data_IF_933787029239
#
_entry.id   IF_933787029239
#
_cell.length_a   1.000
_cell.length_b   1.000
_cell.length_c   1.000
_cell.angle_alpha   90.00
_cell.angle_beta   90.00
_cell.angle_gamma   90.00
#
_symmetry.space_group_name_H-M   'P 1'
#
loop_
_entity.id
_entity.type
_entity.pdbx_description
1 polymer ?
#
# COMPACT_ATOMS: atom_id res chain seq x y z
N UNK A 1 54.55 -26.34 15.27
CA UNK A 1 53.86 -26.51 15.82
C UNK A 1 51.93 -26.27 15.72
N UNK A 2 51.58 -27.20 15.59
CA UNK A 2 51.03 -28.12 16.47
C UNK A 2 49.79 -27.30 17.28
N UNK A 3 48.80 -27.99 16.58
CA UNK A 3 47.54 -28.26 16.90
C UNK A 3 46.91 -27.29 18.38
N UNK A 4 45.69 -26.43 17.97
CA UNK A 4 44.42 -26.94 18.89
C UNK A 4 43.06 -26.88 17.58
N UNK A 5 42.06 -27.42 17.89
CA UNK A 5 40.38 -27.87 17.48
C UNK A 5 40.10 -27.46 18.77
N UNK A 6 39.05 -26.88 18.86
CA UNK A 6 37.84 -26.56 19.89
C UNK A 6 36.44 -27.13 19.39
N UNK A 7 36.20 -28.27 19.25
CA UNK A 7 34.91 -28.18 18.64
C UNK A 7 33.74 -28.02 20.10
N UNK A 8 32.55 -28.10 20.11
CA UNK A 8 31.77 -27.81 20.72
C UNK A 8 30.26 -28.52 19.96
N UNK A 9 29.97 -29.70 20.18
CA UNK A 9 28.61 -30.05 20.30
C UNK A 9 27.94 -30.36 21.69
N UNK A 10 26.71 -29.82 21.50
CA UNK A 10 25.20 -30.31 22.45
C UNK A 10 24.05 -31.06 21.92
N UNK A 11 24.01 -32.09 22.06
CA UNK A 11 22.80 -32.60 22.14
C UNK A 11 21.62 -32.55 23.25
N UNK A 12 20.78 -31.62 23.11
CA UNK A 12 19.64 -32.09 23.87
C UNK A 12 18.38 -32.85 23.67
N UNK A 13 18.22 -34.00 23.61
CA UNK A 13 17.00 -34.96 22.55
C UNK A 13 16.51 -34.84 23.84
N UNK A 14 14.82 -34.42 23.75
CA UNK A 14 13.89 -34.91 25.02
C UNK A 14 12.79 -35.47 23.88
N UNK A 15 12.78 -36.88 24.68
CA UNK A 15 11.50 -37.64 24.56
C UNK A 15 10.75 -37.42 25.74
N UNK A 16 9.12 -37.30 25.66
CA UNK A 16 8.67 -37.53 26.74
C UNK A 16 7.53 -38.72 25.87
N UNK A 17 7.21 -39.48 26.30
CA UNK A 17 6.55 -40.65 25.84
C UNK A 17 5.24 -40.94 26.97
N UNK A 18 3.77 -40.73 26.11
CA UNK A 18 2.76 -41.45 26.66
C UNK A 18 2.07 -41.57 27.54
N UNK A 19 0.42 -41.59 26.89
CA UNK A 19 -0.72 -42.45 27.75
C UNK A 19 -1.20 -41.67 29.23
N UNK A 20 -2.37 -41.44 28.34
CA UNK A 20 -3.64 -41.52 29.31
C UNK A 20 -5.00 -41.83 28.24
N UNK A 21 -5.49 -42.84 29.00
CA UNK A 21 -6.65 -43.87 28.07
C UNK A 21 -7.80 -43.06 28.92
N UNK A 22 -9.14 -43.00 28.36
CA UNK A 22 -10.10 -43.42 28.27
C UNK A 22 -11.25 -42.84 29.34
N UNK A 23 -11.89 -41.98 29.20
CA UNK A 23 -13.32 -42.13 29.80
C UNK A 23 -14.18 -41.92 28.59
N UNK A 24 -14.86 -43.00 28.45
CA UNK A 24 -16.02 -43.23 27.48
C UNK A 24 -17.06 -42.34 29.00
N UNK A 25 -17.76 -41.68 28.14
CA UNK A 25 -19.17 -41.08 29.37
C UNK A 25 -20.25 -40.70 27.65
N UNK A 26 -21.33 -41.54 27.60
CA UNK A 26 -22.68 -41.17 27.06
C UNK A 26 -22.65 -39.46 26.85
N UNK A 27 -23.01 -39.17 25.47
CA UNK A 27 -23.20 -37.81 25.35
C UNK A 27 -24.53 -37.92 24.67
N UNK A 28 -25.79 -37.30 25.20
CA UNK A 28 -27.16 -37.37 24.09
C UNK A 28 -26.97 -36.84 22.94
N UNK A 29 -27.72 -37.56 21.94
CA UNK A 29 -28.29 -37.15 21.34
C UNK A 29 -29.00 -35.93 20.96
N UNK A 30 -28.61 -34.64 20.96
CA UNK A 30 -29.12 -33.52 21.02
C UNK A 30 -29.43 -32.56 19.73
N UNK A 31 -30.35 -32.38 18.80
CA UNK A 31 -30.33 -32.26 17.30
C UNK A 31 -29.27 -30.92 17.53
N UNK A 32 -28.27 -31.06 16.71
CA UNK A 32 -27.72 -29.45 16.21
C UNK A 32 -28.15 -28.84 15.26
N UNK A 33 -28.99 -28.08 15.50
CA UNK A 33 -29.68 -26.61 14.98
C UNK A 33 -27.89 -25.99 14.58
N UNK A 34 -27.43 -26.35 13.52
CA UNK A 34 -26.20 -25.55 12.84
C UNK A 34 -26.31 -25.14 12.55
N UNK A 35 -26.63 -23.77 13.56
CA UNK A 35 -25.84 -22.04 13.17
C UNK A 35 -24.71 -22.17 12.90
N UNK A 36 -25.07 -21.82 11.71
CA UNK A 36 -23.96 -21.41 10.61
C UNK A 36 -23.86 -19.74 11.24
N UNK A 37 -22.45 -19.70 12.03
CA UNK A 37 -22.00 -18.44 12.61
C UNK A 37 -21.35 -17.89 11.65
N UNK A 38 -21.48 -17.21 10.68
CA UNK A 38 -21.10 -16.41 9.57
C UNK A 38 -19.38 -15.70 10.05
N UNK A 39 -18.78 -15.96 10.10
CA UNK A 39 -17.43 -15.29 10.56
C UNK A 39 -17.65 -14.10 10.29
N UNK A 40 -17.69 -12.86 10.46
CA UNK A 40 -17.33 -11.25 10.54
C UNK A 40 -16.00 -10.97 9.55
N UNK A 41 -16.20 -10.82 7.86
CA UNK A 41 -15.12 -10.12 7.27
C UNK A 41 -14.30 -9.44 7.97
N UNK A 42 -12.93 -9.38 7.96
CA UNK A 42 -12.51 -8.52 8.21
C UNK A 42 -11.96 -6.98 7.62
N UNK A 43 -12.03 -5.89 8.45
CA UNK A 43 -11.73 -4.11 7.60
C UNK A 43 -10.64 -4.00 7.53
N UNK A 44 -10.34 -3.68 5.89
CA UNK A 44 -8.44 -3.51 6.30
C UNK A 44 -8.58 -1.73 5.87
N UNK A 45 -9.50 -1.27 6.18
CA UNK A 45 -9.00 0.33 6.49
C UNK A 45 -8.04 1.09 7.18
N UNK A 46 -7.22 1.57 6.34
CA UNK A 46 -5.63 2.33 7.41
C UNK A 46 -4.92 2.50 6.49
N UNK A 47 -3.92 3.16 6.67
CA UNK A 47 -2.53 3.52 6.29
C UNK A 47 -1.76 2.34 6.47
N UNK A 48 -0.71 1.70 5.95
CA UNK A 48 0.22 0.65 6.57
C UNK A 48 1.55 1.04 5.73
N UNK A 49 2.56 0.01 6.71
CA UNK A 49 3.92 0.11 6.39
C UNK A 49 4.65 -1.22 6.31
N UNK A 50 5.27 -1.56 5.65
CA UNK A 50 6.10 -2.97 5.22
C UNK A 50 6.90 -2.80 4.18
N UNK A 51 6.69 -4.40 3.26
CA UNK A 51 7.90 -4.49 2.96
C UNK A 51 6.98 -5.94 2.18
N UNK A 52 7.92 -6.12 0.35
CA UNK A 52 7.71 -6.63 -0.10
C UNK A 52 8.98 -7.58 -1.22
N UNK A 53 8.79 -8.56 -1.26
CA UNK A 53 10.16 -9.49 -2.47
C UNK A 53 8.94 -9.92 -3.74
N UNK A 54 9.29 -9.46 -4.95
CA UNK A 54 8.80 -9.18 -6.12
C UNK A 54 9.75 -9.78 -7.04
N UNK A 55 8.96 -10.06 -8.37
CA UNK A 55 10.24 -10.60 -9.41
C UNK A 55 10.56 -8.89 -10.39
N UNK A 56 11.65 -9.36 -10.82
CA UNK A 56 12.26 -8.71 -11.83
C UNK A 56 11.37 -8.53 -13.35
N UNK A 57 11.91 -7.68 -14.16
CA UNK A 57 11.09 -7.77 -15.67
C UNK A 57 11.46 -9.19 -16.21
N UNK A 58 12.82 -9.68 -15.65
CA UNK A 58 13.01 -11.23 -16.39
C UNK A 58 12.23 -12.59 -15.65
N UNK A 59 11.38 -11.98 -14.48
CA UNK A 59 10.40 -13.40 -13.88
C UNK A 59 11.56 -13.87 -13.40
N UNK A 60 12.75 -13.61 -13.14
CA UNK A 60 13.28 -15.00 -12.77
C UNK A 60 13.81 -13.98 -11.12
N UNK A 61 14.59 -13.03 -11.21
CA UNK A 61 15.38 -12.53 -10.26
C UNK A 61 14.59 -11.69 -9.34
N UNK A 62 14.93 -11.91 -7.79
CA UNK A 62 13.72 -10.99 -7.22
C UNK A 62 14.43 -9.76 -6.76
N UNK A 63 13.66 -8.98 -6.90
CA UNK A 63 13.51 -7.13 -6.47
C UNK A 63 12.86 -7.44 -4.83
N UNK A 64 14.09 -7.05 -3.97
CA UNK A 64 13.56 -6.79 -2.51
C UNK A 64 12.83 -4.82 -2.09
N UNK A 65 12.08 -5.06 -1.50
CA UNK A 65 11.45 -4.01 -1.44
C UNK A 65 10.82 -3.52 -0.41
N UNK A 66 11.59 -2.30 0.50
CA UNK A 66 12.18 -2.49 1.96
C UNK A 66 11.00 -1.42 2.63
N UNK A 67 10.66 -0.42 1.71
CA UNK A 67 9.76 0.94 1.69
C UNK A 67 8.45 1.02 1.07
N UNK A 68 7.84 -0.36 1.10
CA UNK A 68 6.70 -1.06 0.78
C UNK A 68 5.14 0.13 2.00
N UNK A 69 4.64 1.05 1.48
CA UNK A 69 3.44 1.70 2.07
C UNK A 69 2.49 1.91 1.57
N UNK A 70 1.18 1.69 2.07
CA UNK A 70 -0.22 1.16 1.88
C UNK A 70 -1.23 1.88 2.42
N UNK A 71 -2.24 2.68 1.22
CA UNK A 71 -3.33 3.28 1.68
C UNK A 71 -4.95 2.51 1.54
N UNK A 72 -5.53 2.00 2.15
CA UNK A 72 -6.72 1.16 1.84
C UNK A 72 -7.97 1.63 2.18
N UNK A 73 -9.08 2.28 1.82
CA UNK A 73 -10.07 2.40 1.83
C UNK A 73 -11.40 1.66 1.22
N UNK A 74 -12.15 0.79 1.75
CA UNK A 74 -13.12 -0.03 1.09
C UNK A 74 -12.66 -1.00 0.51
N UNK A 75 -13.16 -1.49 -0.39
CA UNK A 75 -12.39 -2.26 -1.44
C UNK A 75 -11.26 -2.00 -2.80
N UNK A 76 -10.66 -0.43 -2.44
CA UNK A 76 -9.55 -0.37 -3.06
C UNK A 76 -7.94 -0.09 -2.12
N UNK A 77 -6.62 -0.44 -2.57
CA UNK A 77 -5.72 -0.55 -2.11
C UNK A 77 -5.14 0.29 -3.33
N UNK A 78 -4.17 1.08 -2.36
CA UNK A 78 -2.73 1.32 -3.26
C UNK A 78 -1.97 1.42 -2.38
N UNK A 79 -0.55 0.25 -2.72
CA UNK A 79 1.01 0.65 -2.33
C UNK A 79 2.22 1.25 -2.88
N UNK A 80 2.92 2.01 -2.51
CA UNK A 80 4.05 2.13 -3.33
C UNK A 80 5.36 1.91 -2.73
N UNK A 81 6.38 2.04 -3.81
CA UNK A 81 7.89 2.46 -2.99
C UNK A 81 8.13 3.63 -3.47
N UNK A 82 8.93 4.05 -3.02
CA UNK A 82 9.58 5.65 -3.35
C UNK A 82 10.68 5.45 -3.94
N UNK A 83 11.79 4.25 -3.35
CA UNK A 83 12.88 3.50 -3.70
C UNK A 83 12.76 2.89 -5.16
N UNK A 84 11.94 2.52 -5.23
CA UNK A 84 11.84 1.17 -6.37
C UNK A 84 10.38 2.31 -7.03
N UNK A 85 10.34 3.26 -7.03
CA UNK A 85 9.11 4.03 -8.07
C UNK A 85 8.23 3.05 -8.44
N UNK A 86 7.78 1.97 -7.79
CA UNK A 86 6.32 1.23 -7.87
C UNK A 86 5.34 2.01 -7.02
N UNK A 87 4.06 1.94 -8.16
CA UNK A 87 2.97 1.57 -7.51
C UNK A 87 2.18 0.96 -7.68
N UNK A 88 1.12 -0.07 -6.71
CA UNK A 88 0.07 -0.91 -6.93
C UNK A 88 -1.49 -0.33 -6.36
N UNK A 89 -2.08 -0.39 -7.57
CA UNK A 89 -3.34 0.19 -7.66
C UNK A 89 -4.50 -1.04 -7.71
N UNK A 90 -4.94 -1.32 -6.76
CA UNK A 90 -6.11 -2.54 -6.60
C UNK A 90 -7.17 -2.56 -5.70
N UNK A 91 -8.24 -3.59 -6.07
CA UNK A 91 -9.55 -3.69 -5.65
C UNK A 91 -9.62 -5.08 -5.28
N UNK A 92 -10.28 -4.85 -3.74
CA UNK A 92 -10.84 -6.58 -3.54
C UNK A 92 -11.38 -6.80 -3.48
N UNK A 93 -11.85 -7.91 -4.12
CA UNK A 93 -12.96 -8.94 -5.04
C UNK A 93 -14.14 -9.39 -4.16
N UNK A 94 -13.34 -10.20 -3.02
CA UNK A 94 -13.88 -10.71 -1.86
C UNK A 94 -13.44 -10.61 -0.92
N UNK A 95 -13.51 -10.98 0.10
CA UNK A 95 -13.35 -11.03 1.55
C UNK A 95 -14.17 -12.69 2.19
N UNK A 96 -13.84 -13.33 3.20
CA UNK A 96 -14.27 -14.52 3.49
C UNK A 96 -13.54 -14.47 4.99
N UNK A 97 -13.87 -14.02 5.84
CA UNK A 97 -13.04 -13.99 7.38
C UNK A 97 -12.37 -13.27 7.31
N UNK A 98 -11.10 -13.72 7.03
CA UNK A 98 -9.74 -12.86 7.10
C UNK A 98 -9.00 -13.06 5.75
N UNK A 99 -9.71 -13.84 4.70
CA UNK A 99 -8.71 -13.98 3.51
C UNK A 99 -9.48 -13.28 2.19
N UNK A 100 -8.86 -12.24 1.48
CA UNK A 100 -9.70 -11.90 0.58
C UNK A 100 -8.80 -11.90 -0.74
N UNK A 101 -9.28 -11.52 -1.89
CA UNK A 101 -8.63 -11.94 -3.15
C UNK A 101 -9.29 -10.29 -4.05
N UNK A 102 -8.65 -10.28 -4.75
CA UNK A 102 -8.70 -9.18 -5.96
C UNK A 102 -7.97 -9.00 -7.25
N UNK A 103 -7.73 -7.73 -7.81
CA UNK A 103 -7.25 -7.30 -8.98
C UNK A 103 -5.99 -6.15 -8.13
N UNK A 104 -4.80 -6.02 -8.88
CA UNK A 104 -4.07 -4.86 -9.17
C UNK A 104 -3.70 -4.61 -10.42
N UNK A 105 -2.94 -3.36 -10.79
CA UNK A 105 -2.34 -2.60 -11.61
C UNK A 105 -1.26 -2.15 -10.67
N UNK A 106 -0.38 -2.54 -11.37
CA UNK A 106 0.89 -1.90 -11.20
C UNK A 106 1.81 -1.01 -12.11
N UNK A 107 2.13 0.12 -11.67
CA UNK A 107 3.06 1.22 -12.54
C UNK A 107 4.89 0.99 -11.72
N UNK A 108 5.51 1.11 -12.52
CA UNK A 108 7.06 1.54 -12.68
C UNK A 108 7.31 2.70 -13.34
N UNK A 109 7.72 3.84 -12.63
CA UNK A 109 7.92 5.60 -13.45
C UNK A 109 6.65 5.67 -13.82
N UNK A 110 5.80 5.67 -13.22
CA UNK A 110 4.14 6.48 -13.84
C UNK A 110 3.44 5.82 -14.79
N UNK A 111 4.17 4.64 -15.15
CA UNK A 111 3.74 4.07 -16.42
C UNK A 111 2.99 2.19 -15.85
N UNK A 112 1.95 2.05 -16.94
CA UNK A 112 1.15 1.04 -16.32
C UNK A 112 2.42 -0.05 -17.30
N UNK A 113 2.85 -1.05 -16.04
CA UNK A 113 4.11 -2.11 -16.42
C UNK A 113 2.81 -3.59 -16.49
N UNK A 114 2.00 -3.47 -15.57
CA UNK A 114 1.25 -4.73 -15.72
C UNK A 114 -0.28 -4.23 -15.24
N UNK A 115 -1.24 -4.93 -16.26
CA UNK A 115 -2.43 -4.65 -15.62
C UNK A 115 -3.69 -6.21 -15.75
N UNK A 116 -4.32 -5.84 -14.15
CA UNK A 116 -5.14 -7.02 -13.99
C UNK A 116 -4.44 -8.43 -13.08
N UNK A 117 -3.46 -7.74 -12.70
CA UNK A 117 -2.87 -9.40 -12.16
C UNK A 117 -3.82 -9.59 -10.33
N UNK A 118 -3.91 -10.80 -10.63
CA UNK A 118 -4.57 -11.38 -9.27
C UNK A 118 -3.47 -11.35 -8.21
N UNK A 119 -3.97 -10.88 -6.96
CA UNK A 119 -3.99 -10.78 -5.47
C UNK A 119 -4.71 -11.18 -4.51
N UNK A 120 -4.50 -12.35 -3.75
CA UNK A 120 -4.74 -13.19 -2.74
C UNK A 120 -4.04 -13.06 -1.32
N UNK A 121 -4.59 -13.16 -0.25
CA UNK A 121 -3.93 -12.93 1.12
C UNK A 121 -4.42 -12.70 2.14
N UNK A 122 -4.34 -12.41 3.16
CA UNK A 122 -5.28 -12.06 4.53
C UNK A 122 -5.15 -10.70 4.90
N UNK A 123 -6.73 -10.46 5.38
CA UNK A 123 -6.42 -9.15 6.46
C UNK A 123 -6.65 -9.80 7.93
N UNK A 124 -5.89 -8.56 8.96
CA UNK A 124 -6.21 -8.86 10.18
C UNK A 124 -6.61 -7.10 10.50
N UNK A 125 -7.64 -7.24 10.98
CA UNK A 125 -8.10 -5.86 11.25
C UNK A 125 -7.25 -5.18 12.26
N UNK A 126 -6.85 -3.68 11.76
CA UNK A 126 -6.10 -3.08 12.65
C UNK A 126 -4.60 -3.25 13.15
N UNK A 127 -4.29 -4.36 12.27
CA UNK A 127 -2.68 -5.26 12.30
C UNK A 127 -2.16 -5.41 11.44
N UNK A 128 -2.63 -5.96 10.41
CA UNK A 128 -1.59 -6.29 9.09
C UNK A 128 -2.60 -6.74 7.53
N UNK A 129 -1.90 -6.84 6.68
CA UNK A 129 -2.34 -7.37 5.50
C UNK A 129 -0.73 -7.85 5.10
N UNK A 130 -0.87 -9.23 4.25
CA UNK A 130 -0.22 -10.16 3.68
C UNK A 130 -1.05 -10.59 2.55
N UNK A 131 -0.08 -10.68 1.43
CA UNK A 131 -0.79 -11.33 0.48
C UNK A 131 0.10 -11.77 -1.01
N UNK A 132 -0.23 -12.51 -1.59
CA UNK A 132 0.71 -12.57 -2.96
C UNK A 132 0.25 -12.55 -3.99
N UNK A 133 1.01 -12.19 -4.81
CA UNK A 133 0.89 -11.49 -6.88
C UNK A 133 0.96 -12.43 -7.47
N UNK A 134 0.32 -13.16 -8.29
CA UNK A 134 0.68 -14.28 -9.30
C UNK A 134 0.66 -13.73 -10.84
N UNK A 135 1.33 -12.71 -10.80
CA UNK A 135 1.47 -11.54 -12.39
C UNK A 135 2.75 -11.98 -13.10
N UNK A 136 3.60 -11.14 -14.08
CA UNK A 136 4.72 -11.32 -14.08
C UNK A 136 5.49 -10.37 -13.57
N UNK A 137 7.18 -10.01 -13.33
CA UNK A 137 7.73 -8.71 -12.72
C UNK A 137 7.47 -8.51 -11.54
N UNK A 138 7.14 -6.75 -11.50
CA UNK A 138 6.88 -7.01 -10.40
C UNK A 138 5.30 -7.03 -9.77
N UNK A 139 4.41 -7.32 -10.68
CA UNK A 139 3.35 -8.21 -10.23
C UNK A 139 3.39 -9.52 -9.41
N UNK A 140 4.68 -10.16 -9.31
CA UNK A 140 4.87 -11.80 -8.84
C UNK A 140 5.49 -11.70 -7.75
N UNK A 141 4.91 -11.98 -6.87
CA UNK A 141 5.62 -12.38 -5.76
C UNK A 141 4.86 -11.78 -4.03
N UNK A 142 5.20 -11.86 -3.20
CA UNK A 142 4.64 -11.79 -1.77
C UNK A 142 4.78 -10.03 -1.17
N UNK A 143 3.87 -9.86 -0.36
CA UNK A 143 4.12 -8.55 0.86
C UNK A 143 3.31 -8.72 1.93
N UNK A 144 4.31 -7.95 2.45
CA UNK A 144 3.74 -8.38 4.59
C UNK A 144 3.67 -6.15 4.68
N UNK A 145 2.48 -6.05 4.96
CA UNK A 145 1.90 -4.53 5.36
C UNK A 145 2.09 -4.89 6.69
N UNK A 146 2.19 -3.93 7.71
CA UNK A 146 1.64 -3.80 9.48
C UNK A 146 1.24 -2.82 9.32
N UNK A 147 -0.21 -2.34 10.22
CA UNK A 147 -1.07 -1.21 10.71
C UNK A 147 -0.21 -0.28 10.87
N UNK A 148 -0.44 0.97 10.27
CA UNK A 148 0.67 1.96 10.88
C UNK A 148 0.34 3.11 12.05
N UNK A 149 0.98 3.44 12.77
CA UNK A 149 0.92 3.85 14.45
C UNK A 149 -0.29 5.27 13.80
N UNK A 150 -0.10 5.62 13.07
CA UNK A 150 -0.34 7.26 12.45
C UNK A 150 -1.77 7.37 11.99
N UNK A 151 -2.92 5.95 12.09
CA UNK A 151 -4.29 5.99 11.68
C UNK A 151 -5.36 6.94 12.33
N UNK A 152 -5.01 7.83 13.56
CA UNK A 152 -5.97 9.14 13.71
C UNK A 152 -6.83 9.25 12.48
N UNK A 153 -8.04 10.09 12.96
CA UNK A 153 -9.02 10.75 11.95
C UNK A 153 -8.26 11.52 11.20
N UNK A 154 -8.63 10.92 9.74
CA UNK A 154 -8.30 12.50 8.61
C UNK A 154 -9.20 13.96 9.17
N UNK A 155 -8.03 14.86 9.06
CA UNK A 155 -8.92 16.33 9.13
C UNK A 155 -7.70 17.22 7.95
N UNK A 156 -8.73 18.12 7.23
CA UNK A 156 -8.06 18.77 6.62
C UNK A 156 -7.42 19.89 6.84
N UNK A 157 -6.96 20.67 7.87
CA UNK A 157 -6.61 20.97 9.07
C UNK A 157 -5.16 20.36 8.91
N UNK A 158 -5.17 19.75 8.96
CA UNK A 158 -3.49 18.57 8.91
C UNK A 158 -2.61 19.09 7.71
N UNK A 159 -3.58 18.90 6.70
CA UNK A 159 -3.07 18.40 5.52
C UNK A 159 -2.74 20.43 4.53
N UNK A 160 -4.02 21.18 4.93
CA UNK A 160 -3.93 22.32 4.50
C UNK A 160 -2.72 23.26 4.69
N UNK A 161 -1.94 23.07 3.82
CA UNK A 161 -0.19 23.65 3.67
C UNK A 161 0.33 23.59 2.37
N UNK A 162 1.62 23.65 2.06
CA UNK A 162 2.06 23.72 1.07
C UNK A 162 3.10 22.30 0.71
N UNK A 163 3.00 21.24 0.11
CA UNK A 163 4.16 20.12 0.21
C UNK A 163 4.80 19.85 -1.23
N UNK A 164 6.00 19.50 -0.67
CA UNK A 164 6.79 19.71 -1.90
C UNK A 164 7.64 18.06 -1.74
N UNK A 165 8.32 17.89 -2.88
CA UNK A 165 8.32 16.86 -3.52
C UNK A 165 9.04 16.13 -4.70
N UNK A 166 9.67 14.88 -4.91
CA UNK A 166 10.09 14.28 -6.02
C UNK A 166 8.27 13.54 -6.32
N UNK A 167 8.48 13.15 -7.55
CA UNK A 167 7.34 12.68 -7.99
C UNK A 167 7.77 11.52 -9.06
N UNK A 168 7.46 10.42 -8.49
CA UNK A 168 7.62 8.77 -9.49
C UNK A 168 9.43 8.68 -9.38
N UNK A 169 10.26 9.10 -8.20
CA UNK A 169 11.42 8.68 -8.51
C UNK A 169 12.06 10.15 -9.02
N UNK A 170 11.77 10.85 -9.83
CA UNK A 170 12.44 12.19 -9.82
C UNK A 170 13.53 12.94 -8.95
N UNK A 171 14.83 12.90 -9.54
CA UNK A 171 15.89 13.16 -8.43
C UNK A 171 16.22 14.57 -7.91
N UNK A 172 14.97 15.82 -8.57
CA UNK A 172 15.01 16.86 -7.43
C UNK A 172 13.11 17.23 -7.38
N UNK A 173 12.92 17.94 -6.50
CA UNK A 173 11.92 18.65 -6.20
C UNK A 173 11.30 19.29 -7.48
N UNK A 174 10.26 18.35 -8.32
CA UNK A 174 9.15 18.93 -8.82
C UNK A 174 8.21 19.15 -8.83
N UNK A 175 7.46 18.13 -7.94
CA UNK A 175 5.95 18.65 -7.70
C UNK A 175 5.73 19.36 -6.08
N UNK A 176 5.16 20.25 -6.43
CA UNK A 176 4.77 20.99 -5.50
C UNK A 176 3.00 21.54 -5.54
N UNK A 177 2.11 21.12 -4.40
CA UNK A 177 1.29 20.90 -4.33
C UNK A 177 0.76 22.06 -3.17
N UNK A 178 -0.46 22.43 -3.22
CA UNK A 178 -0.68 23.58 -2.10
C UNK A 178 -2.62 23.21 -1.88
N UNK A 179 -2.62 22.81 -0.79
CA UNK A 179 -3.89 22.07 0.05
C UNK A 179 -4.39 22.98 0.60
N UNK A 180 -5.65 23.39 -0.09
CA UNK A 180 -6.38 24.79 1.09
C UNK A 180 -7.13 24.07 2.01
N UNK A 181 -7.49 24.67 3.01
CA UNK A 181 -8.30 24.10 4.07
C UNK A 181 -9.58 23.60 3.86
N UNK A 182 -10.58 23.54 2.78
CA UNK A 182 -11.67 23.28 1.92
C UNK A 182 -10.72 21.34 1.37
N UNK A 183 -9.83 21.47 1.35
CA UNK A 183 -9.25 20.12 0.69
C UNK A 183 -9.45 20.71 -1.02
N UNK A 184 -9.35 21.47 -1.50
CA UNK A 184 -9.30 22.19 -2.62
C UNK A 184 -7.21 22.17 -3.15
N UNK A 185 -7.00 20.93 -4.16
CA UNK A 185 -5.80 21.15 -4.37
C UNK A 185 -5.21 22.36 -5.47
N UNK A 186 -4.24 23.05 -5.49
CA UNK A 186 -4.06 23.98 -5.94
C UNK A 186 -2.20 24.15 -6.55
N UNK A 187 -1.75 24.21 -7.48
CA UNK A 187 -0.06 24.35 -8.23
C UNK A 187 0.08 26.21 -8.22
N UNK A 188 0.84 26.32 -8.24
CA UNK A 188 2.05 26.89 -8.25
C UNK A 188 3.43 27.15 -9.41
N UNK A 189 3.73 26.11 -9.93
CA UNK A 189 4.25 26.21 -11.16
C UNK A 189 4.37 24.66 -12.34
N UNK A 190 4.82 24.54 -13.55
CA UNK A 190 5.23 23.79 -14.08
C UNK A 190 5.89 22.25 -13.60
N UNK A 191 5.73 20.89 -13.82
CA UNK A 191 6.53 20.11 -13.75
C UNK A 191 7.73 20.09 -13.91
N UNK A 192 8.73 20.78 -13.64
CA UNK A 192 10.37 20.84 -14.07
C UNK A 192 11.38 19.77 -13.99
N UNK A 193 10.85 18.05 -14.21
CA UNK A 193 11.66 17.44 -14.23
C UNK A 193 11.98 16.72 -15.61
N UNK A 194 12.94 16.57 -15.79
CA UNK A 194 13.87 15.85 -16.99
C UNK A 194 13.02 14.35 -17.53
N UNK A 195 12.34 13.75 -16.67
CA UNK A 195 12.15 12.18 -16.28
C UNK A 195 11.07 11.51 -15.16
N UNK A 196 9.90 12.99 -15.34
CA UNK A 196 8.50 11.65 -15.09
C UNK A 196 7.57 11.94 -16.25
N UNK A 197 6.44 10.78 -15.95
CA UNK A 197 5.46 10.88 -16.82
C UNK A 197 4.67 11.78 -17.07
N UNK A 198 4.54 12.75 -15.56
CA UNK A 198 3.91 13.80 -15.78
C UNK A 198 4.39 14.95 -15.64
N UNK A 199 5.88 15.08 -16.45
CA UNK A 199 6.60 16.77 -16.74
C UNK A 199 5.47 17.19 -17.93
N UNK A 200 5.99 18.56 -17.56
CA UNK A 200 4.62 19.36 -18.15
C UNK A 200 3.29 19.81 -17.55
N UNK A 201 2.85 18.46 -16.85
CA UNK A 201 1.49 18.70 -16.13
C UNK A 201 0.99 20.03 -15.84
N UNK A 202 -0.43 20.75 -15.61
CA UNK A 202 -0.87 21.22 -14.80
C UNK A 202 -1.80 20.74 -13.92
N UNK A 203 -2.02 21.31 -13.40
CA UNK A 203 -2.98 20.40 -12.11
C UNK A 203 -4.39 21.60 -11.70
N UNK A 204 -5.70 21.07 -12.56
CA UNK A 204 -6.47 21.64 -12.84
C UNK A 204 -7.42 22.17 -11.26
N UNK A 205 -8.43 23.45 -11.65
CA UNK A 205 -8.70 23.96 -10.16
C UNK A 205 -9.97 22.76 -9.37
N UNK A 206 -10.59 21.57 -10.15
CA UNK A 206 -11.35 20.53 -10.13
C UNK A 206 -10.93 19.52 -9.42
N UNK A 207 -9.22 19.70 -9.12
CA UNK A 207 -8.59 18.44 -8.07
C UNK A 207 -8.71 19.02 -6.53
N UNK A 208 -8.54 17.62 -5.77
CA UNK A 208 -9.42 17.78 -3.90
C UNK A 208 -8.69 16.72 -3.62
N UNK A 209 -8.97 16.86 -2.27
CA UNK A 209 -8.94 15.76 -1.41
C UNK A 209 -10.35 16.00 -0.58
N UNK A 210 -10.28 14.46 -0.12
CA UNK A 210 -11.69 14.78 1.49
C UNK A 210 -11.12 13.79 2.09
N UNK A 211 -11.73 13.84 3.07
CA UNK A 211 -10.90 12.66 4.79
C UNK A 211 -11.95 11.65 4.17
N UNK A 212 -11.35 10.59 4.92
CA UNK A 212 -12.07 9.06 5.02
C UNK A 212 -12.24 9.26 6.37
N UNK A 213 -13.56 8.90 7.09
CA UNK A 213 -13.89 8.28 8.73
C UNK A 213 -13.09 7.41 8.94
N UNK A 214 -12.18 7.58 10.44
CA UNK A 214 -11.99 6.45 11.18
C UNK A 214 -10.49 6.25 10.91
N UNK A 215 -9.90 7.03 9.74
CA UNK A 215 -8.77 6.60 9.58
C UNK A 215 -7.90 7.89 8.78
N UNK A 216 -6.18 7.64 8.80
CA UNK A 216 -5.38 8.36 8.37
C UNK A 216 -5.20 8.70 6.98
N UNK A 217 -6.32 8.80 6.25
CA UNK A 217 -6.30 8.48 4.53
C UNK A 217 -7.30 9.70 4.42
N UNK A 218 -7.00 10.16 2.92
CA UNK A 218 -7.90 11.28 2.63
C UNK A 218 -8.08 10.46 0.90
N UNK A 219 -9.47 10.84 0.40
CA UNK A 219 -9.63 10.49 -0.92
C UNK A 219 -8.76 11.12 -1.57
N UNK A 220 -7.93 11.63 -2.78
CA UNK A 220 -7.92 12.21 -3.97
C UNK A 220 -8.31 12.40 -5.23
N UNK A 221 -8.68 13.05 -6.14
CA UNK A 221 -8.97 13.68 -7.28
C UNK A 221 -7.89 14.75 -7.93
N UNK A 222 -7.05 14.31 -8.63
CA UNK A 222 -5.80 14.64 -9.29
C UNK A 222 -6.56 14.82 -10.43
N UNK A 223 -7.00 16.37 -11.54
CA UNK A 223 -7.02 16.76 -12.81
C UNK A 223 -6.07 17.07 -13.31
N UNK A 224 -5.52 16.25 -14.65
CA UNK A 224 -3.91 17.08 -14.98
C UNK A 224 -4.84 17.65 -16.49
N UNK A 225 -4.28 18.51 -16.90
CA UNK A 225 -4.02 19.35 -17.94
C UNK A 225 -2.72 19.58 -18.57
N UNK A 226 -2.91 20.07 -19.77
CA UNK A 226 -1.59 20.93 -20.12
C UNK A 226 -0.13 19.90 -20.32
N UNK A 227 -0.22 18.57 -19.98
CA UNK A 227 0.71 17.94 -19.77
C UNK A 227 1.90 17.98 -21.06
N UNK A 228 3.09 17.46 -21.33
CA UNK A 228 3.80 17.30 -22.35
C UNK A 228 3.89 16.57 -23.29
N UNK A 229 3.14 15.57 -22.76
CA UNK A 229 2.37 14.19 -23.30
C UNK A 229 0.89 14.49 -23.41
N UNK A 230 0.21 14.90 -24.03
CA UNK A 230 -1.23 14.82 -24.35
C UNK A 230 -1.71 13.90 -23.40
N UNK A 231 -1.38 12.53 -24.14
CA UNK A 231 -2.27 11.27 -22.76
C UNK A 231 -2.22 10.96 -21.81
N UNK A 232 -1.34 12.36 -20.94
CA UNK A 232 -1.62 11.29 -19.72
C UNK A 232 -2.45 12.50 -19.16
N UNK A 233 -2.95 13.56 -20.27
CA UNK A 233 -3.86 14.64 -19.21
C UNK A 233 -5.18 13.39 -19.00
N UNK A 234 -5.88 13.85 -17.65
CA UNK A 234 -7.07 13.81 -17.36
C UNK A 234 -7.40 13.79 -16.04
N UNK A 235 -8.30 12.75 -15.29
CA UNK A 235 -8.51 12.67 -13.80
C UNK A 235 -7.72 11.08 -13.54
N UNK A 236 -6.97 11.60 -12.50
CA UNK A 236 -6.57 10.60 -11.67
C UNK A 236 -7.32 10.78 -9.91
N UNK A 237 -7.62 9.52 -9.16
CA UNK A 237 -7.95 9.09 -7.78
C UNK A 237 -6.76 8.39 -7.29
N UNK A 238 -7.18 8.46 -6.18
CA UNK A 238 -6.62 7.69 -5.41
C UNK A 238 -5.72 8.35 -3.78
N UNK A 239 -4.88 8.14 -2.53
CA UNK A 239 -5.28 8.09 -1.68
C UNK A 239 -3.61 8.74 -1.26
N UNK A 240 -3.50 9.91 0.06
CA UNK A 240 -3.29 10.61 0.66
C UNK A 240 -3.04 10.63 1.86
N UNK A 241 -1.96 10.60 2.66
CA UNK A 241 -1.96 10.78 4.04
C UNK A 241 -0.59 11.00 4.59
N UNK A 242 -0.81 11.40 6.14
CA UNK A 242 0.05 12.25 6.56
C UNK A 242 1.40 11.17 7.33
N UNK A 243 2.50 11.31 7.72
CA UNK A 243 3.41 10.06 7.78
C UNK A 243 3.93 10.41 8.96
N UNK A 244 3.45 11.19 9.76
CA UNK A 244 3.88 11.38 11.27
C UNK A 244 2.73 12.44 11.74
N UNK A 245 3.15 12.26 13.18
CA UNK A 245 1.87 12.73 14.34
C UNK A 245 2.22 14.47 14.31
N UNK A 246 3.40 15.05 14.00
CA UNK A 246 4.05 15.86 13.56
C UNK A 246 3.06 16.68 12.06
N UNK A 247 2.56 15.78 10.93
CA UNK A 247 2.25 16.21 10.18
C UNK A 247 3.14 16.76 8.91
N UNK A 248 4.67 16.66 9.02
CA UNK A 248 5.42 17.24 8.21
C UNK A 248 5.80 16.34 7.01
N UNK A 249 5.05 15.14 7.06
CA UNK A 249 5.61 14.21 5.60
C UNK A 249 4.07 14.18 4.91
N UNK A 250 3.62 14.15 4.01
CA UNK A 250 2.68 14.41 2.80
C UNK A 250 3.33 12.73 2.31
N UNK A 251 2.45 11.43 1.95
CA UNK A 251 2.24 10.70 0.78
C UNK A 251 1.63 10.65 0.03
N UNK A 252 1.83 10.62 -1.14
CA UNK A 252 0.41 10.59 -2.28
C UNK A 252 0.37 9.65 -3.38
N UNK A 253 -0.61 8.93 -3.64
CA UNK A 253 -0.52 8.19 -4.50
C UNK A 253 -1.88 8.11 -5.56
N UNK A 254 -1.98 8.64 -7.08
CA UNK A 254 -2.75 8.33 -7.51
C UNK A 254 -2.71 7.79 -9.06
N UNK A 255 -3.60 7.60 -9.54
CA UNK A 255 -3.75 6.20 -11.15
C UNK A 255 -4.89 6.78 -11.75
N UNK A 256 -4.93 6.90 -13.13
CA UNK A 256 -6.13 7.12 -14.26
C UNK A 256 -5.89 5.74 -15.05
N UNK A 257 -5.64 4.77 -14.40
CA UNK A 257 -5.64 3.67 -15.45
C UNK A 257 -4.21 2.83 -16.22
N UNK A 258 -3.95 4.17 -16.44
CA UNK A 258 -2.82 3.90 -17.79
C UNK A 258 -1.37 4.62 -17.00
N UNK A 259 -1.66 5.91 -16.44
CA UNK A 259 -0.56 6.51 -15.58
C UNK A 259 -1.24 6.35 -14.36
N UNK A 260 0.44 6.93 -13.25
CA UNK A 260 0.10 7.04 -12.24
C UNK A 260 1.08 8.28 -11.51
N UNK A 261 1.27 8.77 -10.47
CA UNK A 261 1.78 9.58 -9.20
C UNK A 261 1.87 8.70 -8.07
N UNK A 262 2.85 8.98 -7.90
CA UNK A 262 3.42 8.29 -6.28
C UNK A 262 4.49 9.55 -6.01
N UNK A 263 4.39 9.88 -4.56
CA UNK A 263 5.23 11.00 -4.07
C UNK A 263 5.68 11.06 -2.85
N UNK A 264 6.72 11.21 -2.04
CA UNK A 264 6.48 11.57 -0.53
C UNK A 264 7.09 13.33 -0.76
N UNK A 265 6.12 14.03 0.11
CA UNK A 265 6.25 15.31 0.08
C UNK A 265 6.77 15.96 1.57
N UNK A 266 7.27 16.75 1.61
CA UNK A 266 7.89 17.86 2.92
C UNK A 266 6.94 19.15 2.76
N UNK A 267 6.72 19.40 4.42
CA UNK A 267 5.92 20.59 4.78
C UNK A 267 7.30 21.58 3.85
N UNK A 268 6.83 22.40 3.34
CA UNK A 268 7.56 23.65 3.56
C UNK A 268 6.95 24.96 4.13
N UNK A 269 7.77 25.56 5.15
CA UNK A 269 7.08 26.65 6.24
C UNK A 269 7.09 27.94 5.69
#
# INVERSE_FOLDING_TARGET
>A
MKHMVNGYKNNSLFLFSAVFAAFLSIFIIQGCSSSSSSVADENPDGYFTGSASVKEADDLTDLAIADLQGMVSGNRFMFMSVDNVLLYDGTITNVTGSDFTGTVNVYKDGVLLAGTTTVAGTITSESSITGTLTGAGAGSGTFSLTYGLNNADSELTRVAKEWRGPINGASTEGFNTIISGAGALSRENTFNSTTPVLAGCVMDVASSISPISGVNIYSVNVVFNSCTDSNVNGTYTGFTTTLTAADIGLLMSYSNGSYSGSASMVFEP
#
